data_IF_821325303005
#
_entry.id   IF_821325303005
#
_cell.length_a   1.000
_cell.length_b   1.000
_cell.length_c   1.000
_cell.angle_alpha   90.00
_cell.angle_beta   90.00
_cell.angle_gamma   90.00
#
_symmetry.space_group_name_H-M   'P 1'
#
loop_
_entity.id
_entity.type
_entity.pdbx_description
1 polymer ?
#
# COMPACT_ATOMS: atom_id res chain seq x y z
N UNK A 1 -1.17 -4.44 -10.82
CA UNK A 1 -2.00 -5.49 -10.41
C UNK A 1 -1.85 -5.96 -8.98
N UNK A 2 -0.59 -4.96 -8.21
CA UNK A 2 -0.43 -5.53 -6.82
C UNK A 2 -1.48 -5.63 -5.85
N UNK A 3 -2.18 -4.48 -5.73
CA UNK A 3 -2.89 -4.32 -4.69
C UNK A 3 -4.54 -5.10 -5.13
N UNK A 4 -4.89 -5.25 -6.28
CA UNK A 4 -6.16 -5.77 -6.84
C UNK A 4 -6.03 -7.27 -6.06
N UNK A 5 -7.54 -7.18 -5.74
CA UNK A 5 -7.81 -8.82 -4.73
C UNK A 5 -9.60 -8.78 -5.29
N UNK A 6 -9.72 -10.25 -6.08
CA UNK A 6 -10.61 -10.76 -6.44
C UNK A 6 -12.12 -10.68 -4.94
N UNK A 7 -12.51 -10.50 -4.39
CA UNK A 7 -13.33 -10.35 -3.04
C UNK A 7 -13.29 -9.05 -2.53
N UNK A 8 -13.08 -7.97 -3.36
CA UNK A 8 -12.78 -6.54 -2.98
C UNK A 8 -14.35 -6.34 -2.67
N UNK A 9 -14.52 -5.42 -1.48
CA UNK A 9 -15.96 -4.44 -1.89
C UNK A 9 -15.76 -3.09 -2.26
N UNK A 10 -17.00 -2.74 -2.43
CA UNK A 10 -16.94 -1.21 -2.96
C UNK A 10 -16.52 -0.61 -2.10
N UNK A 11 -16.39 0.08 -0.70
CA UNK A 11 -15.83 0.51 0.19
C UNK A 11 -14.45 0.40 -0.16
N UNK A 12 -13.76 -0.22 -0.35
CA UNK A 12 -11.98 -0.28 -0.95
C UNK A 12 -11.70 -0.46 -2.14
N UNK A 13 -12.82 -1.04 -3.13
CA UNK A 13 -12.21 -0.72 -4.88
C UNK A 13 -12.36 0.83 -4.77
N UNK A 14 -13.12 1.81 -4.54
CA UNK A 14 -12.95 3.56 -4.96
C UNK A 14 -12.14 3.92 -4.90
N UNK A 15 -11.47 3.98 -3.24
CA UNK A 15 -9.75 4.29 -3.08
C UNK A 15 -9.08 3.90 -4.04
N UNK A 16 -8.73 2.60 -4.15
CA UNK A 16 -8.29 1.97 -5.35
C UNK A 16 -7.96 2.70 -6.49
N UNK A 17 -9.03 2.67 -7.20
CA UNK A 17 -9.54 3.03 -8.28
C UNK A 17 -8.93 4.67 -8.29
N UNK A 18 -9.70 5.57 -7.08
CA UNK A 18 -8.56 7.05 -7.22
C UNK A 18 -7.61 6.92 -7.19
N UNK A 19 -7.01 5.56 -6.30
CA UNK A 19 -5.20 5.68 -6.28
C UNK A 19 -4.83 5.66 -7.81
N UNK A 20 -5.50 4.80 -8.68
CA UNK A 20 -5.07 4.42 -9.81
C UNK A 20 -5.55 5.47 -11.02
N UNK A 21 -6.45 6.60 -10.54
CA UNK A 21 -6.73 7.55 -11.47
C UNK A 21 -5.39 8.46 -10.90
N UNK A 22 -5.60 9.07 -10.05
CA UNK A 22 -3.96 9.57 -9.20
C UNK A 22 -2.98 9.51 -10.05
N UNK A 23 -2.49 8.19 -10.21
CA UNK A 23 -1.12 7.82 -11.00
C UNK A 23 -1.71 7.80 -12.66
N UNK A 24 -2.45 7.95 -12.67
CA UNK A 24 -2.58 7.94 -14.09
C UNK A 24 -3.02 9.75 -14.53
N UNK A 25 -3.51 10.32 -13.58
CA UNK A 25 -3.69 11.91 -13.96
C UNK A 25 -2.16 13.07 -13.72
N UNK A 26 -1.15 12.02 -12.86
CA UNK A 26 -0.35 12.79 -11.88
C UNK A 26 -0.85 13.82 -11.37
N UNK A 27 -1.95 13.18 -10.25
CA UNK A 27 -2.62 14.10 -9.15
C UNK A 27 -3.36 14.99 -9.53
N UNK A 28 -3.74 15.23 -10.80
CA UNK A 28 -4.35 16.37 -11.60
C UNK A 28 -6.08 15.69 -11.45
N UNK A 29 -6.63 15.38 -10.14
CA UNK A 29 -7.94 15.28 -10.35
C UNK A 29 -8.89 15.92 -9.56
N UNK A 30 -10.27 16.48 -8.96
CA UNK A 30 -11.02 16.91 -9.03
C UNK A 30 -12.47 16.77 -8.81
N UNK A 31 -13.27 16.63 -7.66
CA UNK A 31 -14.98 16.63 -7.45
C UNK A 31 -15.29 16.90 -8.74
N UNK A 32 -14.95 17.83 -9.66
CA UNK A 32 -15.09 18.50 -10.80
C UNK A 32 -15.34 17.46 -12.03
N UNK A 33 -14.26 16.44 -11.92
CA UNK A 33 -13.10 15.93 -13.21
C UNK A 33 -13.91 15.18 -13.40
N UNK A 34 -14.14 14.60 -12.18
CA UNK A 34 -14.15 12.78 -11.70
C UNK A 34 -15.92 12.65 -11.94
N UNK A 35 -16.75 11.73 -12.09
CA UNK A 35 -17.54 10.67 -11.95
C UNK A 35 -17.27 9.64 -11.71
N UNK A 36 -18.12 9.05 -10.66
CA UNK A 36 -18.01 7.84 -10.12
C UNK A 36 -19.55 7.12 -10.39
N UNK A 37 -19.37 5.72 -10.85
CA UNK A 37 -20.80 5.04 -11.00
C UNK A 37 -20.42 3.46 -10.41
N UNK A 38 -21.42 3.27 -9.71
CA UNK A 38 -21.47 1.69 -9.31
C UNK A 38 -22.83 1.22 -10.02
N UNK A 39 -22.30 -0.26 -10.22
CA UNK A 39 -23.02 -1.13 -10.53
C UNK A 39 -23.44 -2.39 -9.48
N UNK A 40 -24.33 -2.87 -8.63
CA UNK A 40 -24.28 -3.48 -7.61
C UNK A 40 -25.12 -4.71 -8.64
N UNK A 41 -24.24 -5.76 -8.69
CA UNK A 41 -24.13 -7.10 -9.27
C UNK A 41 -25.75 -7.83 -8.72
N UNK A 42 -26.12 -7.84 -7.39
CA UNK A 42 -26.97 -8.47 -6.46
C UNK A 42 -28.37 -7.48 -6.95
N UNK A 43 -28.66 -6.06 -7.17
CA UNK A 43 -29.72 -5.57 -7.54
C UNK A 43 -29.68 -5.36 -8.89
N UNK A 44 -28.98 -5.67 -9.37
CA UNK A 44 -28.67 -5.32 -11.06
C UNK A 44 -28.81 -3.56 -11.56
N UNK A 45 -28.53 -3.09 -10.44
CA UNK A 45 -29.19 -1.58 -10.39
C UNK A 45 -27.71 -0.49 -10.75
N UNK A 46 -27.78 0.35 -11.46
CA UNK A 46 -26.86 1.71 -11.45
C UNK A 46 -27.08 2.84 -10.29
N UNK A 47 -25.89 3.54 -9.86
CA UNK A 47 -26.38 4.28 -9.48
C UNK A 47 -25.31 5.40 -10.09
N UNK A 48 -25.20 6.26 -10.15
CA UNK A 48 -24.23 7.15 -10.39
C UNK A 48 -24.34 7.98 -8.95
N UNK A 49 -22.79 7.94 -8.39
CA UNK A 49 -22.58 9.05 -7.17
C UNK A 49 -23.09 9.96 -7.63
N UNK A 50 -23.95 11.15 -6.54
CA UNK A 50 -23.45 12.60 -6.42
C UNK A 50 -22.51 13.30 -6.36
N UNK A 51 -22.10 14.44 -6.44
CA UNK A 51 -21.12 15.52 -6.37
C UNK A 51 -20.66 15.68 -4.77
N UNK A 52 -21.55 15.26 -3.86
CA UNK A 52 -21.27 15.09 -2.35
C UNK A 52 -20.76 13.95 -2.27
N UNK A 53 -21.02 13.16 -2.35
CA UNK A 53 -20.59 11.49 -2.62
C UNK A 53 -19.35 11.36 -2.57
N UNK A 54 -19.24 11.82 -4.11
CA UNK A 54 -17.64 12.06 -4.75
C UNK A 54 -16.89 12.77 -4.43
N UNK A 55 -17.18 13.37 -3.52
CA UNK A 55 -16.39 14.82 -3.07
C UNK A 55 -15.82 14.15 -1.18
N UNK A 56 -16.52 13.54 -0.68
CA UNK A 56 -16.08 12.65 0.60
C UNK A 56 -15.29 11.20 -0.05
N UNK A 57 -15.46 10.99 -0.93
CA UNK A 57 -14.32 9.68 -1.27
C UNK A 57 -12.72 10.31 -1.79
N UNK A 58 -13.24 11.60 -2.42
CA UNK A 58 -12.15 12.32 -2.72
C UNK A 58 -11.07 12.64 -1.68
N UNK A 59 -12.12 13.44 -0.66
CA UNK A 59 -11.18 14.28 0.48
C UNK A 59 -10.57 13.07 1.18
N UNK A 60 -11.24 11.90 1.49
CA UNK A 60 -10.89 10.37 2.10
C UNK A 60 -9.48 9.79 1.69
N UNK A 61 -9.69 10.30 0.65
CA UNK A 61 -8.32 9.71 -0.06
C UNK A 61 -7.25 10.38 -0.43
N UNK A 62 -7.33 11.63 0.15
CA UNK A 62 -6.23 12.90 -0.14
C UNK A 62 -6.07 12.93 1.48
N UNK A 63 -6.59 12.35 2.31
CA UNK A 63 -6.25 12.34 3.95
C UNK A 63 -6.05 11.14 4.35
N UNK A 64 -5.98 9.95 3.45
CA UNK A 64 -5.45 8.68 3.52
C UNK A 64 -3.86 9.11 2.96
N UNK A 65 -3.62 9.78 1.55
CA UNK A 65 -2.40 9.41 0.92
C UNK A 65 -1.39 10.36 2.34
N UNK A 66 -1.53 11.66 2.52
CA UNK A 66 -1.33 12.51 3.72
C UNK A 66 -0.95 11.31 4.98
N UNK A 67 -1.92 10.33 5.21
CA UNK A 67 -1.40 9.78 6.30
C UNK A 67 -0.31 8.44 5.86
N UNK A 68 -0.31 7.86 5.01
CA UNK A 68 0.30 6.77 3.97
C UNK A 68 1.61 7.71 3.87
N UNK A 69 1.68 8.55 3.70
CA UNK A 69 2.82 9.34 3.07
C UNK A 69 3.42 9.27 4.64
N UNK A 70 3.35 10.02 5.84
CA UNK A 70 4.18 10.19 6.75
C UNK A 70 4.16 8.64 7.56
N UNK A 71 3.07 7.72 7.03
CA UNK A 71 3.47 5.89 8.11
C UNK A 71 4.84 5.74 7.34
N UNK A 72 4.46 5.44 5.69
CA UNK A 72 5.67 5.06 4.98
C UNK A 72 7.17 5.59 5.37
N UNK A 73 6.95 6.91 5.55
CA UNK A 73 8.36 7.74 6.07
C UNK A 73 8.72 7.25 7.27
N UNK A 74 7.81 6.82 8.66
CA UNK A 74 7.99 6.18 9.61
C UNK A 74 8.50 4.74 9.74
N UNK A 75 7.68 4.31 8.59
CA UNK A 75 8.28 2.12 8.40
C UNK A 75 9.83 2.44 7.64
N UNK A 76 9.64 3.66 6.34
CA UNK A 76 11.45 3.05 5.94
C UNK A 76 12.38 4.04 7.23
N UNK A 77 12.05 4.82 8.04
CA UNK A 77 13.16 5.13 8.93
C UNK A 77 13.04 3.56 10.16
N UNK A 78 12.27 2.61 10.17
CA UNK A 78 12.48 1.27 11.09
C UNK A 78 12.89 0.60 10.45
N UNK A 79 13.24 0.40 9.29
CA UNK A 79 14.09 -1.01 8.47
C UNK A 79 15.78 -0.50 8.30
N UNK A 80 16.15 0.83 8.54
CA UNK A 80 17.63 1.08 8.39
C UNK A 80 17.81 0.65 9.68
N UNK A 81 17.37 0.20 10.44
CA UNK A 81 18.18 -0.59 12.12
C UNK A 81 18.80 -1.97 11.94
N UNK A 82 18.24 -2.76 11.37
CA UNK A 82 18.34 -4.28 11.33
C UNK A 82 19.34 -5.12 10.40
N UNK A 83 20.11 -4.02 9.98
CA UNK A 83 21.39 -4.84 8.85
C UNK A 83 22.83 -4.62 9.31
N UNK A 84 22.86 -5.07 11.11
CA UNK A 84 24.45 -4.92 11.59
C UNK A 84 24.23 -6.14 12.75
N UNK A 85 24.61 -7.37 12.36
CA UNK A 85 24.72 -8.37 13.11
C UNK A 85 23.67 -9.65 12.47
N UNK A 86 24.77 -10.07 12.18
CA UNK A 86 25.42 -11.49 12.69
C UNK A 86 26.81 -11.98 11.24
N UNK A 87 27.87 -11.42 11.57
CA UNK A 87 28.47 -12.36 10.85
C UNK A 87 28.79 -13.55 11.09
N UNK A 88 28.01 -14.92 10.95
CA UNK A 88 29.22 -16.48 11.35
C UNK A 88 30.55 -16.14 11.03
N UNK A 89 30.97 -16.96 12.59
CA UNK A 89 32.49 -17.44 11.93
C UNK A 89 32.51 -18.09 13.26
N UNK A 90 32.03 -19.25 12.93
CA UNK A 90 32.12 -20.64 14.52
C UNK A 90 33.41 -20.80 14.24
N UNK A 91 33.83 -20.44 15.60
CA UNK A 91 35.36 -21.01 16.73
C UNK A 91 34.94 -22.83 16.23
N UNK A 92 36.09 -23.08 15.42
CA UNK A 92 36.34 -24.34 15.70
C UNK A 92 38.33 -24.31 14.72
N UNK A 93 38.84 -24.12 15.90
CA UNK A 93 40.03 -24.31 15.82
C UNK A 93 40.83 -24.30 17.36
N UNK A 94 41.16 -25.48 18.11
CA UNK A 94 42.11 -25.55 19.35
C UNK A 94 42.58 -26.49 19.34
N UNK A 95 44.02 -26.48 20.21
CA UNK A 95 44.25 -27.77 19.56
C UNK A 95 45.10 -29.12 20.49
N UNK A 96 46.04 -30.24 20.14
CA UNK A 96 46.87 -30.83 20.28
C UNK A 96 47.29 -32.16 19.50
N UNK A 97 48.54 -32.01 18.94
CA UNK A 97 49.53 -32.53 19.22
C UNK A 97 49.84 -34.29 19.75
N UNK A 98 51.30 -34.66 19.69
CA UNK A 98 51.07 -35.84 19.36
C UNK A 98 51.64 -37.30 18.36
N UNK A 99 52.72 -36.64 17.23
CA UNK A 99 53.44 -37.34 17.71
C UNK A 99 53.89 -39.05 17.49
N UNK A 100 55.39 -39.79 16.92
CA UNK A 100 55.45 -40.86 16.80
C UNK A 100 54.75 -41.77 15.99
N UNK A 101 54.83 -42.59 14.95
CA UNK A 101 56.34 -43.41 15.00
C UNK A 101 56.95 -43.68 13.16
#
# INVERSE_FOLDING_TARGET
EEDYKDRMGIADAIPMGLKALNAATEGKFDVNTVEIGIVDLKTASFKKMTKEEVKVCVDKFEAAVKKEEKKAEKAAKAKTAEKSGTKDDAAAKKPKTDKKE
#
